data_IF_230902317155
#
_entry.id   IF_230902317155
#
_cell.length_a   1.000
_cell.length_b   1.000
_cell.length_c   1.000
_cell.angle_alpha   90.00
_cell.angle_beta   90.00
_cell.angle_gamma   90.00
#
_symmetry.space_group_name_H-M   'P 1'
#
loop_
_entity.id
_entity.type
_entity.pdbx_description
1 polymer ?
#
# COMPACT_ATOMS: atom_id res chain seq x y z
N UNK A 1 -10.70 33.14 -24.60
CA UNK A 1 -10.22 31.47 -25.38
C UNK A 1 -10.86 30.35 -24.46
N UNK A 2 -11.47 29.37 -25.38
CA UNK A 2 -12.36 28.35 -24.78
C UNK A 2 -11.70 27.11 -25.09
N UNK A 3 -11.29 26.28 -24.15
CA UNK A 3 -10.75 25.05 -23.85
C UNK A 3 -11.85 23.67 -23.90
N UNK A 4 -12.20 22.70 -24.66
CA UNK A 4 -12.84 21.92 -24.36
C UNK A 4 -12.36 20.83 -23.75
N UNK A 5 -13.03 20.35 -22.64
CA UNK A 5 -12.65 18.79 -22.39
C UNK A 5 -13.62 17.92 -21.97
N UNK A 6 -12.87 16.20 -22.39
CA UNK A 6 -13.03 15.29 -22.59
C UNK A 6 -13.79 14.53 -21.33
N UNK A 7 -13.87 13.88 -20.92
CA UNK A 7 -14.36 13.16 -19.89
C UNK A 7 -13.26 12.56 -19.06
N UNK A 8 -13.02 12.71 -18.10
CA UNK A 8 -11.43 12.53 -17.22
C UNK A 8 -10.53 13.32 -17.27
N UNK A 9 -10.58 14.40 -17.70
CA UNK A 9 -9.55 15.77 -18.50
C UNK A 9 -10.37 16.74 -17.55
N UNK A 10 -9.43 17.67 -17.26
CA UNK A 10 -9.14 19.01 -16.45
C UNK A 10 -8.46 20.02 -17.21
N UNK A 11 -8.79 21.28 -16.71
CA UNK A 11 -7.61 22.74 -17.11
C UNK A 11 -7.95 23.45 -15.80
N UNK A 12 -6.63 24.18 -15.66
CA UNK A 12 -6.49 25.36 -14.82
C UNK A 12 -6.58 26.78 -15.40
N UNK A 13 -7.26 27.92 -14.93
CA UNK A 13 -7.16 29.09 -15.70
C UNK A 13 -6.76 29.91 -14.18
N UNK A 14 -5.78 30.74 -14.68
CA UNK A 14 -5.24 31.77 -13.69
C UNK A 14 -5.62 33.03 -14.49
N UNK A 15 -6.20 33.72 -12.95
CA UNK A 15 -7.00 34.96 -13.24
C UNK A 15 -6.22 35.51 -14.55
N UNK A 16 -7.35 36.06 -15.24
CA UNK A 16 -6.62 36.84 -16.73
C UNK A 16 -5.55 36.63 -17.92
N UNK A 17 -5.74 35.13 -17.24
CA UNK A 17 -5.04 34.13 -18.76
C UNK A 17 -5.69 33.47 -19.57
N UNK A 18 -5.27 32.21 -20.17
CA UNK A 18 -6.60 31.94 -21.32
C UNK A 18 -5.94 30.09 -20.73
N UNK A 19 -7.04 29.55 -20.65
CA UNK A 19 -7.20 27.98 -19.51
C UNK A 19 -5.60 27.44 -20.05
N UNK A 20 -5.17 26.40 -19.57
CA UNK A 20 -4.04 26.01 -20.47
C UNK A 20 -4.32 24.67 -20.61
N UNK A 21 -3.84 24.22 -21.22
CA UNK A 21 -4.16 22.91 -22.26
C UNK A 21 -4.74 21.61 -21.36
N UNK A 22 -5.52 20.59 -21.58
CA UNK A 22 -6.31 19.50 -21.48
C UNK A 22 -5.44 18.54 -20.52
N UNK A 23 -5.49 18.32 -19.28
CA UNK A 23 -4.67 16.99 -18.93
C UNK A 23 -5.74 16.52 -18.20
N UNK A 24 -5.63 14.97 -18.10
CA UNK A 24 -5.97 14.22 -17.40
C UNK A 24 -5.88 14.33 -15.56
N UNK A 25 -7.72 14.56 -15.01
CA UNK A 25 -7.89 14.48 -14.05
C UNK A 25 -7.51 13.79 -12.76
N UNK A 26 -7.52 13.60 -11.49
CA UNK A 26 -7.20 12.84 -10.72
C UNK A 26 -7.71 11.79 -10.85
N UNK A 27 -7.51 10.45 -10.73
CA UNK A 27 -8.15 9.76 -10.63
C UNK A 27 -7.82 8.21 -9.44
N UNK A 28 -8.82 8.05 -8.90
CA UNK A 28 -8.52 7.10 -7.59
C UNK A 28 -8.10 5.13 -8.09
N UNK A 29 -7.19 4.79 -8.05
CA UNK A 29 -7.51 3.44 -8.54
C UNK A 29 -7.42 2.79 -7.48
N UNK A 30 -7.67 2.35 -6.63
CA UNK A 30 -8.17 1.93 -5.05
C UNK A 30 -9.47 2.10 -5.12
N UNK A 31 -10.23 0.53 -4.78
CA UNK A 31 -12.07 0.92 -4.03
C UNK A 31 -12.08 0.52 -2.91
N UNK A 32 -13.02 1.04 -2.04
CA UNK A 32 -13.57 0.32 -1.04
C UNK A 32 -11.94 0.43 -0.09
N UNK A 33 -11.14 1.14 0.08
CA UNK A 33 -9.83 1.73 0.75
C UNK A 33 -10.40 1.97 2.00
N UNK A 34 -11.74 2.58 2.39
CA UNK A 34 -11.91 3.32 3.44
C UNK A 34 -12.88 1.89 4.47
N UNK A 35 -13.02 0.60 4.00
CA UNK A 35 -13.92 -0.52 4.31
C UNK A 35 -14.71 -0.22 4.78
N UNK A 36 -15.87 0.94 4.10
CA UNK A 36 -17.23 1.06 4.24
C UNK A 36 -18.31 -0.03 3.28
N UNK A 37 -17.48 -0.82 2.87
CA UNK A 37 -18.39 -2.32 2.09
C UNK A 37 -17.43 -3.18 2.67
N UNK A 38 -18.15 -4.81 2.53
CA UNK A 38 -17.78 -5.65 2.81
C UNK A 38 -16.10 -5.93 1.81
N UNK A 39 -15.21 -6.80 2.17
CA UNK A 39 -14.37 -7.15 1.95
C UNK A 39 -13.81 -7.09 0.25
N UNK A 40 -14.85 -8.21 -0.31
CA UNK A 40 -14.88 -8.47 -1.22
C UNK A 40 -15.28 -7.26 -2.76
N UNK A 41 -15.65 -6.62 -1.72
CA UNK A 41 -16.10 -5.24 -2.64
C UNK A 41 -15.02 -4.90 -3.21
N UNK A 42 -13.89 -5.11 -3.61
CA UNK A 42 -12.75 -4.63 -4.42
C UNK A 42 -11.55 -5.61 -3.91
N UNK A 43 -11.36 -6.26 -2.78
CA UNK A 43 -10.06 -6.88 -2.17
C UNK A 43 -10.03 -8.75 -2.45
N UNK A 44 -9.17 -9.02 -2.17
CA UNK A 44 -9.44 -10.53 -2.12
C UNK A 44 -8.35 -10.98 -0.71
N UNK A 45 -8.82 -11.32 0.40
CA UNK A 45 -7.56 -12.03 1.23
C UNK A 45 -6.92 -12.95 1.01
N UNK A 46 -5.54 -13.36 1.19
CA UNK A 46 -4.87 -14.52 1.12
C UNK A 46 -3.80 -14.99 1.98
N UNK A 47 -3.38 -15.84 2.73
CA UNK A 47 -2.63 -16.26 3.56
C UNK A 47 -1.35 -16.84 2.27
N UNK A 48 -0.11 -16.74 2.83
CA UNK A 48 0.95 -17.82 1.91
C UNK A 48 1.98 -18.02 3.21
N UNK A 49 2.01 -19.32 3.50
CA UNK A 49 2.61 -20.05 4.67
C UNK A 49 4.09 -19.84 4.18
N UNK A 50 5.23 -19.77 4.81
CA UNK A 50 6.69 -19.75 4.43
C UNK A 50 7.12 -21.45 4.38
N UNK A 51 8.19 -21.78 3.99
CA UNK A 51 8.68 -22.46 3.73
C UNK A 51 9.70 -23.52 4.95
N UNK A 52 8.70 -23.19 6.61
CA UNK A 52 9.34 -23.28 7.99
C UNK A 52 8.39 -24.28 7.89
N UNK A 53 7.22 -25.10 7.37
CA UNK A 53 6.19 -25.76 7.86
C UNK A 53 4.95 -25.17 8.81
N UNK A 54 4.89 -23.91 8.65
CA UNK A 54 4.25 -23.04 9.27
C UNK A 54 2.31 -23.68 8.89
N UNK A 55 1.52 -24.21 10.15
CA UNK A 55 0.35 -23.97 9.78
C UNK A 55 -0.62 -23.48 9.66
N UNK A 56 -0.79 -22.51 10.66
CA UNK A 56 -1.63 -21.34 10.85
C UNK A 56 -1.35 -20.22 10.51
N UNK A 57 -2.75 -19.94 9.35
CA UNK A 57 -2.55 -18.86 8.73
C UNK A 57 -2.88 -17.59 10.06
N UNK A 58 -2.88 -16.03 9.01
CA UNK A 58 -3.08 -15.06 9.93
C UNK A 58 -5.03 -14.70 9.56
N UNK A 59 -5.59 -13.88 9.98
CA UNK A 59 -6.77 -13.51 10.07
C UNK A 59 -6.96 -11.76 9.30
N UNK A 60 -7.87 -11.91 8.32
CA UNK A 60 -7.88 -10.37 8.31
C UNK A 60 -9.65 -9.74 8.23
N UNK A 61 -9.74 -8.78 9.22
CA UNK A 61 -11.31 -8.65 9.59
C UNK A 61 -11.23 -7.13 8.94
N UNK A 62 -12.61 -6.76 8.97
CA UNK A 62 -13.28 -5.46 8.91
C UNK A 62 -13.60 -4.77 10.44
N UNK A 63 -12.78 -4.11 10.96
CA UNK A 63 -13.23 -3.69 12.56
C UNK A 63 -13.51 -2.02 12.51
N UNK A 64 -13.89 -1.80 13.79
CA UNK A 64 -14.65 -0.29 14.38
C UNK A 64 -13.05 -0.22 14.75
N UNK A 65 -12.25 0.87 15.13
CA UNK A 65 -11.71 1.76 15.46
C UNK A 65 -11.48 2.97 15.56
N UNK A 66 -12.59 3.15 16.81
CA UNK A 66 -12.69 4.53 17.10
C UNK A 66 -14.02 5.13 16.21
N UNK A 67 -13.99 6.03 15.40
CA UNK A 67 -14.72 6.50 14.00
C UNK A 67 -14.04 6.43 13.25
N UNK A 68 -13.63 5.52 12.73
CA UNK A 68 -13.20 4.55 11.28
C UNK A 68 -13.57 3.37 11.28
N UNK A 69 -13.79 2.81 10.20
CA UNK A 69 -13.85 1.38 10.11
C UNK A 69 -12.36 0.95 8.77
N UNK A 70 -12.00 0.18 9.93
CA UNK A 70 -10.40 -0.59 9.53
C UNK A 70 -9.96 -1.84 9.18
N UNK A 71 -8.91 -2.20 8.24
CA UNK A 71 -8.89 -3.84 8.31
C UNK A 71 -7.63 -4.14 9.47
N UNK A 72 -8.32 -5.20 9.97
CA UNK A 72 -6.95 -5.49 10.76
C UNK A 72 -6.21 -7.41 10.73
N UNK A 73 -5.16 -6.84 10.66
CA UNK A 73 -4.51 -8.35 10.55
C UNK A 73 -4.15 -8.72 11.71
N UNK A 74 -4.02 -10.31 12.09
CA UNK A 74 -3.93 -10.71 13.63
C UNK A 74 -3.37 -11.91 12.91
N UNK A 75 -1.95 -12.53 13.24
CA UNK A 75 -1.31 -13.76 14.05
C UNK A 75 -0.68 -13.95 15.12
N UNK A 76 -1.32 -14.75 15.86
CA UNK A 76 -0.80 -15.00 17.37
C UNK A 76 -0.86 -16.81 17.56
N UNK A 77 0.30 -16.76 18.56
CA UNK A 77 0.40 -18.14 18.81
C UNK A 77 1.41 -19.04 17.78
N UNK A 78 1.99 -18.37 16.92
CA UNK A 78 3.02 -19.57 16.53
C UNK A 78 4.35 -18.93 15.88
N UNK A 79 5.02 -19.34 16.86
CA UNK A 79 6.58 -18.61 17.11
C UNK A 79 6.90 -19.38 16.39
N UNK A 80 7.87 -19.25 15.43
CA UNK A 80 9.06 -19.62 14.83
C UNK A 80 8.70 -19.97 13.32
N UNK A 81 7.50 -19.60 12.93
CA UNK A 81 6.80 -20.14 11.77
C UNK A 81 6.10 -18.34 11.06
N UNK A 82 6.58 -18.76 9.49
CA UNK A 82 6.28 -17.58 8.61
C UNK A 82 4.93 -17.64 8.52
N UNK A 83 4.20 -16.60 7.99
CA UNK A 83 3.16 -16.70 7.47
C UNK A 83 2.64 -15.32 6.84
N UNK A 84 2.64 -14.79 5.26
CA UNK A 84 2.53 -13.64 4.65
C UNK A 84 0.59 -13.45 4.49
N UNK A 85 0.44 -13.13 5.59
CA UNK A 85 -1.50 -12.73 5.71
C UNK A 85 -1.85 -11.45 4.92
N UNK A 86 -2.71 -11.47 3.71
CA UNK A 86 -2.53 -10.05 3.17
C UNK A 86 -3.76 -9.77 2.65
N UNK A 87 -3.84 -8.76 1.49
CA UNK A 87 -5.27 -8.44 0.69
C UNK A 87 -4.29 -7.91 -0.60
N UNK A 88 -5.06 -8.22 -1.89
CA UNK A 88 -4.81 -8.00 -2.79
C UNK A 88 -5.85 -6.79 -4.00
N UNK A 89 -5.74 -6.42 -4.46
CA UNK A 89 -6.46 -5.52 -5.04
C UNK A 89 -5.82 -5.35 -7.08
N UNK A 90 -6.42 -6.18 -7.69
CA UNK A 90 -5.86 -5.83 -8.97
C UNK A 90 -6.47 -4.90 -9.51
N UNK A 91 -5.69 -3.46 -10.12
CA UNK A 91 -5.85 -2.30 -10.68
C UNK A 91 -5.88 -2.42 -12.13
N UNK A 92 -5.07 -3.08 -12.98
CA UNK A 92 -4.84 -3.26 -14.36
C UNK A 92 -5.04 -2.12 -15.06
N UNK A 93 -4.58 -1.09 -14.81
CA UNK A 93 -4.54 0.54 -15.35
C UNK A 93 -3.24 0.53 -16.20
N UNK A 94 -3.18 0.90 -17.29
CA UNK A 94 -2.40 1.90 -17.87
C UNK A 94 -2.12 3.58 -17.16
N UNK A 95 -1.12 3.83 -16.64
CA UNK A 95 -0.62 5.19 -16.00
C UNK A 95 0.40 5.87 -17.18
N UNK A 96 0.58 5.89 -18.57
CA UNK A 96 1.38 6.39 -19.42
C UNK A 96 1.29 7.97 -19.70
N UNK A 97 0.33 8.19 -19.75
CA UNK A 97 -0.63 9.42 -19.78
C UNK A 97 -0.35 10.34 -18.33
N UNK A 98 -0.40 9.88 -17.20
CA UNK A 98 -0.31 10.84 -15.98
C UNK A 98 1.65 11.33 -15.37
N UNK A 99 1.21 12.01 -14.86
CA UNK A 99 2.20 13.02 -14.50
C UNK A 99 2.60 12.96 -12.59
N UNK A 100 1.83 11.71 -12.49
CA UNK A 100 1.69 11.72 -10.73
C UNK A 100 1.15 10.65 -10.43
N UNK A 101 2.32 9.77 -9.72
CA UNK A 101 1.28 8.34 -8.68
C UNK A 101 1.33 8.44 -7.21
N UNK A 102 0.40 8.41 -6.92
CA UNK A 102 0.29 8.88 -5.20
C UNK A 102 0.03 7.77 -4.50
N UNK A 103 0.42 7.10 -3.44
CA UNK A 103 -0.12 6.26 -2.35
C UNK A 103 -0.16 6.92 -0.77
N UNK A 104 -1.24 6.57 -0.13
CA UNK A 104 -1.80 7.01 1.15
C UNK A 104 -2.58 5.82 1.88
N UNK A 105 -2.37 5.52 2.95
CA UNK A 105 -2.87 5.02 4.08
C UNK A 105 -2.91 5.38 5.45
N UNK A 106 -3.61 5.50 6.18
CA UNK A 106 -3.35 5.21 7.81
C UNK A 106 -3.11 3.61 8.27
N UNK A 107 -2.18 3.65 8.91
CA UNK A 107 -1.59 2.77 9.62
C UNK A 107 -1.28 2.81 10.94
N UNK A 108 -1.53 1.30 11.52
CA UNK A 108 -1.56 1.66 13.23
C UNK A 108 -1.16 -0.13 13.34
N UNK A 109 0.16 0.48 14.19
CA UNK A 109 1.22 -1.08 14.69
C UNK A 109 0.29 -1.50 15.83
N UNK A 110 0.38 -3.00 16.42
CA UNK A 110 -0.15 -3.44 17.79
C UNK A 110 0.84 -4.12 18.27
N UNK A 111 1.33 -5.21 17.67
CA UNK A 111 2.39 -6.30 17.66
C UNK A 111 3.14 -6.69 16.54
N UNK A 112 4.25 -7.08 17.09
CA UNK A 112 5.46 -8.01 15.78
C UNK A 112 6.39 -8.57 16.89
N UNK A 113 6.15 -9.82 17.00
CA UNK A 113 7.42 -10.78 17.49
C UNK A 113 8.72 -10.86 16.75
N UNK A 114 8.98 -10.08 15.15
CA UNK A 114 10.12 -9.87 15.08
C UNK A 114 10.51 -8.65 15.02
N UNK A 115 11.94 -8.61 15.40
CA UNK A 115 12.74 -7.11 15.37
C UNK A 115 12.49 -6.50 13.79
N UNK A 116 12.25 -5.16 13.62
CA UNK A 116 12.87 -4.40 12.58
C UNK A 116 11.66 -5.33 11.25
N UNK A 117 12.35 -5.30 10.50
CA UNK A 117 11.74 -6.16 9.30
C UNK A 117 12.09 -7.76 9.64
N UNK A 118 12.36 -7.98 10.73
CA UNK A 118 12.74 -9.58 10.82
C UNK A 118 14.53 -9.60 10.02
N UNK A 119 15.54 -10.63 9.69
CA UNK A 119 16.56 -10.65 9.42
C UNK A 119 16.79 -10.53 8.11
N UNK A 120 16.04 -10.45 6.66
CA UNK A 120 15.89 -10.07 5.62
C UNK A 120 15.27 -8.95 5.24
N UNK A 121 14.58 -8.16 6.32
CA UNK A 121 14.00 -6.69 6.42
C UNK A 121 13.05 -6.88 5.44
N UNK A 122 12.01 -8.38 5.29
CA UNK A 122 10.65 -9.14 4.69
C UNK A 122 9.65 -8.72 5.24
N UNK A 123 9.73 -9.24 6.77
CA UNK A 123 9.14 -9.34 7.80
C UNK A 123 8.29 -8.15 8.31
N UNK A 124 7.67 -7.67 8.18
CA UNK A 124 6.98 -6.29 8.92
C UNK A 124 5.20 -6.29 9.32
N UNK A 125 5.19 -6.34 10.14
CA UNK A 125 3.66 -5.94 10.70
C UNK A 125 2.35 -5.62 9.65
N UNK A 126 3.12 -4.29 8.92
CA UNK A 126 2.55 -4.32 7.83
C UNK A 126 3.55 -4.06 6.73
N UNK A 127 3.32 -4.52 5.20
CA UNK A 127 4.01 -4.39 4.26
C UNK A 127 2.99 -3.97 3.12
N UNK A 128 3.17 -2.53 2.40
CA UNK A 128 2.67 -2.12 1.25
C UNK A 128 3.47 -2.92 -0.01
N UNK A 129 2.76 -3.44 -1.01
CA UNK A 129 3.58 -4.03 -2.55
C UNK A 129 2.72 -3.50 -3.58
N UNK A 130 3.37 -2.64 -4.37
CA UNK A 130 2.71 -2.26 -5.36
C UNK A 130 3.60 -3.10 -6.99
N UNK A 131 2.69 -3.71 -7.41
CA UNK A 131 3.19 -4.92 -8.90
C UNK A 131 3.07 -3.89 -10.04
N UNK A 132 4.05 -3.72 -10.66
CA UNK A 132 3.94 -2.92 -12.02
C UNK A 132 4.84 -3.77 -13.34
N UNK A 133 4.48 -2.73 -14.22
CA UNK A 133 5.05 -2.54 -15.45
C UNK A 133 5.83 -1.55 -15.84
N UNK A 134 7.17 -1.47 -16.03
CA UNK A 134 8.63 -0.56 -16.59
C UNK A 134 7.93 -0.31 -17.97
N UNK A 135 8.67 1.19 -18.74
CA UNK A 135 7.92 1.32 -19.66
C UNK A 135 9.01 0.14 -21.01
N UNK A 136 9.60 -1.11 -20.39
CA UNK A 136 9.86 -1.98 -21.47
C UNK A 136 9.10 -3.41 -21.36
N UNK A 137 8.12 -3.08 -20.35
CA UNK A 137 6.84 -4.20 -20.37
C UNK A 137 7.44 -5.54 -19.45
N UNK A 138 8.26 -5.02 -18.49
CA UNK A 138 8.98 -6.23 -17.43
C UNK A 138 8.37 -5.66 -16.29
N UNK A 139 8.04 -7.11 -15.32
CA UNK A 139 7.28 -6.56 -14.11
C UNK A 139 8.18 -6.30 -13.34
N UNK A 140 7.86 -5.47 -12.42
CA UNK A 140 8.62 -4.89 -11.19
C UNK A 140 7.97 -4.84 -10.15
N UNK A 141 8.37 -4.43 -8.94
CA UNK A 141 7.25 -4.00 -7.90
C UNK A 141 8.40 -2.87 -6.94
N UNK A 142 7.79 -2.25 -6.38
CA UNK A 142 7.96 -1.17 -5.09
C UNK A 142 7.22 -1.58 -3.90
N UNK A 143 8.42 -1.62 -3.05
CA UNK A 143 7.84 -2.18 -1.13
C UNK A 143 7.98 -1.22 -0.53
N UNK A 144 7.08 -1.22 0.65
CA UNK A 144 7.25 -0.53 2.06
C UNK A 144 6.95 -0.82 3.26
N UNK A 145 7.69 -1.34 4.13
CA UNK A 145 7.21 -1.84 5.54
C UNK A 145 7.18 -0.88 6.73
N UNK A 146 6.24 -1.18 7.71
CA UNK A 146 6.49 -0.43 8.88
C UNK A 146 6.46 -1.18 10.02
N UNK A 147 7.30 -0.55 11.01
CA UNK A 147 7.84 -1.26 12.22
C UNK A 147 7.55 -0.41 13.12
N UNK A 148 7.65 -0.88 14.45
CA UNK A 148 7.84 0.04 15.70
C UNK A 148 9.00 -0.32 17.12
N UNK A 149 9.49 -1.45 16.55
CA UNK A 149 10.78 -1.98 17.38
C UNK A 149 11.71 -2.69 16.50
N UNK A 150 13.12 -1.78 16.82
CA UNK A 150 14.05 -2.88 16.24
C UNK A 150 15.14 -2.81 17.62
N UNK A 151 14.83 -3.91 18.59
CA UNK A 151 16.31 -4.10 19.29
C UNK A 151 16.97 -4.86 18.80
N UNK A 152 17.53 -5.38 18.23
CA UNK A 152 18.19 -6.03 17.18
C UNK A 152 19.31 -5.28 16.86
N UNK A 153 18.72 -4.34 16.20
CA UNK A 153 19.32 -3.18 15.82
C UNK A 153 20.01 -3.79 14.51
N UNK A 154 18.60 -4.11 13.83
CA UNK A 154 18.91 -4.57 12.09
C UNK A 154 19.29 -3.40 11.47
N UNK A 155 20.29 -2.72 10.85
CA UNK A 155 20.48 -1.53 10.02
C UNK A 155 19.53 -1.58 8.88
N UNK A 156 19.73 -3.12 8.38
CA UNK A 156 18.89 -2.88 7.15
C UNK A 156 17.17 -2.96 7.42
N UNK A 157 16.79 -2.56 8.09
CA UNK A 157 15.51 -2.42 7.69
C UNK A 157 14.88 -1.90 6.40
N UNK A 158 15.77 -2.02 5.17
CA UNK A 158 15.88 -1.28 3.85
C UNK A 158 14.65 -0.90 3.55
N UNK A 159 13.71 -1.52 3.61
CA UNK A 159 12.08 -1.10 2.98
C UNK A 159 11.55 -0.90 4.02
N UNK A 160 11.40 -0.62 5.29
CA UNK A 160 11.03 -0.23 6.20
C UNK A 160 10.96 1.44 6.89
N UNK A 161 10.13 1.68 7.65
CA UNK A 161 9.87 3.30 8.41
C UNK A 161 9.59 2.37 9.53
N UNK A 162 10.38 3.42 10.63
CA UNK A 162 9.94 2.67 12.48
C UNK A 162 8.91 3.92 12.45
N UNK A 163 7.78 3.73 13.09
CA UNK A 163 6.57 4.46 13.44
C UNK A 163 6.29 4.35 14.92
N UNK A 164 5.66 5.49 15.15
CA UNK A 164 4.92 5.12 16.89
C UNK A 164 3.72 3.72 17.23
N UNK A 165 3.95 2.79 17.97
CA UNK A 165 3.08 1.46 18.45
C UNK A 165 2.00 2.43 19.17
N UNK A 166 0.80 1.99 18.82
CA UNK A 166 -0.39 2.19 18.97
C UNK A 166 -1.25 3.28 18.69
N UNK A 167 -0.61 4.39 17.64
CA UNK A 167 -1.12 5.27 17.33
C UNK A 167 -1.51 5.45 16.07
N UNK A 168 -3.04 5.79 15.47
CA UNK A 168 -2.71 6.08 13.64
C UNK A 168 -1.66 6.89 13.27
N UNK A 169 -0.97 6.11 12.17
CA UNK A 169 -0.08 6.96 11.46
C UNK A 169 -0.53 7.23 9.55
N UNK A 170 -0.91 8.59 9.53
CA UNK A 170 -1.18 8.75 8.35
C UNK A 170 0.29 8.72 7.34
N UNK A 171 0.44 7.84 6.67
CA UNK A 171 1.48 7.52 5.81
C UNK A 171 1.17 7.98 4.09
N UNK A 172 1.92 8.89 3.63
CA UNK A 172 2.38 9.71 2.09
C UNK A 172 3.22 9.15 1.28
N UNK A 173 2.96 8.30 0.16
CA UNK A 173 4.43 8.56 -0.53
C UNK A 173 4.38 10.04 -1.37
N UNK A 174 5.92 10.70 -1.88
CA UNK A 174 6.13 11.24 -3.17
C UNK A 174 5.62 10.88 -3.72
N UNK A 175 5.91 11.54 -5.40
CA UNK A 175 5.54 11.13 -6.37
C UNK A 175 6.13 9.76 -7.21
N UNK A 176 5.60 8.41 -7.11
CA UNK A 176 6.44 7.28 -7.14
C UNK A 176 6.61 7.04 -8.72
N UNK A 177 6.13 8.00 -9.77
CA UNK A 177 6.49 8.01 -10.92
C UNK A 177 8.55 9.00 -11.15
N UNK A 178 8.53 9.68 -9.95
CA UNK A 178 9.58 10.34 -9.88
C UNK A 178 10.79 9.34 -8.84
N UNK A 179 9.76 9.07 -7.89
CA UNK A 179 10.72 8.19 -7.15
C UNK A 179 11.36 6.52 -7.76
N UNK A 180 10.65 6.28 -8.48
CA UNK A 180 11.00 5.03 -9.22
C UNK A 180 11.66 5.42 -11.08
N UNK A 181 12.03 6.92 -10.92
CA UNK A 181 12.25 7.41 -12.18
C UNK A 181 13.21 5.87 -13.37
N UNK A 182 14.19 5.21 -12.74
CA UNK A 182 15.21 4.28 -13.52
C UNK A 182 14.03 2.96 -14.02
N UNK A 183 13.06 2.80 -13.43
CA UNK A 183 12.24 1.84 -13.25
C UNK A 183 10.70 2.30 -14.09
N UNK A 184 10.32 3.06 -14.17
CA UNK A 184 9.42 4.31 -14.15
C UNK A 184 7.78 3.57 -14.29
N UNK A 185 6.83 3.36 -13.24
CA UNK A 185 5.70 2.79 -13.67
C UNK A 185 4.99 3.20 -14.85
N UNK A 186 4.33 2.38 -15.85
CA UNK A 186 3.31 2.32 -17.06
C UNK A 186 2.17 1.94 -16.96
N UNK A 187 2.14 1.28 -16.36
CA UNK A 187 0.92 0.01 -16.02
C UNK A 187 0.87 -0.50 -14.51
N UNK A 188 0.09 -0.50 -13.80
CA UNK A 188 -0.50 -0.93 -12.71
C UNK A 188 -0.80 -2.25 -12.51
N UNK A 189 -0.29 -2.95 -12.32
CA UNK A 189 -1.19 -4.49 -12.17
C UNK A 189 -1.91 -4.80 -11.11
N UNK A 190 -1.41 -4.20 -9.84
CA UNK A 190 -2.26 -4.80 -8.61
C UNK A 190 -1.56 -4.12 -7.13
N UNK A 191 -1.91 -3.72 -6.27
CA UNK A 191 -1.61 -3.24 -4.91
C UNK A 191 -1.89 -4.36 -4.16
N UNK A 192 -0.96 -4.68 -3.00
CA UNK A 192 -0.95 -5.69 -1.81
C UNK A 192 -0.71 -4.73 -0.69
N UNK A 193 -1.31 -5.49 0.34
CA UNK A 193 -0.90 -4.97 1.99
C UNK A 193 -1.41 -6.35 2.45
N UNK A 194 0.33 -6.08 2.96
CA UNK A 194 -0.35 -7.78 4.09
C UNK A 194 0.99 -7.42 5.41
N UNK A 195 0.58 -8.11 7.00
CA UNK A 195 1.96 -8.57 7.43
C UNK A 195 2.76 -10.23 7.23
N UNK A 196 3.26 -9.80 7.70
CA UNK A 196 4.21 -10.53 7.19
C UNK A 196 5.06 -10.93 8.49
N UNK A 197 5.36 -12.08 8.69
CA UNK A 197 6.54 -12.54 9.82
C UNK A 197 5.77 -13.80 10.77
N UNK A 198 6.70 -14.11 12.07
CA UNK A 198 5.66 -14.99 12.78
C UNK A 198 4.30 -14.62 13.95
N UNK A 199 4.29 -13.77 14.28
CA UNK A 199 3.36 -12.74 15.16
C UNK A 199 3.19 -11.23 14.84
N UNK A 200 2.17 -11.59 14.57
CA UNK A 200 1.93 -9.31 14.77
C UNK A 200 0.28 -9.35 14.88
N UNK A 201 0.34 -7.92 15.14
CA UNK A 201 -1.49 -7.11 15.01
C UNK A 201 -1.06 -5.57 13.90
N UNK A 202 -1.86 -5.60 13.55
CA UNK A 202 -1.55 -4.28 13.05
C UNK A 202 -3.04 -3.88 12.18
N UNK A 203 -3.32 -2.56 12.17
CA UNK A 203 -4.60 -2.11 11.47
C UNK A 203 -4.24 -1.34 9.81
N UNK A 204 -5.00 -1.19 9.19
CA UNK A 204 -4.96 -0.26 7.85
C UNK A 204 -6.04 0.60 8.13
N UNK A 205 -6.03 1.58 7.36
CA UNK A 205 -7.43 2.49 7.16
C UNK A 205 -7.22 3.27 5.57
N UNK A 206 -8.19 4.02 5.19
CA UNK A 206 -8.32 5.05 4.36
C UNK A 206 -7.14 5.06 3.27
N UNK A 207 -7.05 3.53 2.58
CA UNK A 207 -5.86 3.16 1.25
C UNK A 207 -6.60 3.92 -0.02
N UNK A 208 -5.71 4.76 -0.42
CA UNK A 208 -5.79 5.47 -1.55
C UNK A 208 -4.63 5.26 -2.66
N UNK A 209 -4.95 4.93 -3.91
CA UNK A 209 -3.97 4.98 -4.67
C UNK A 209 -4.61 6.10 -6.38
N UNK A 210 -3.81 7.07 -6.33
CA UNK A 210 -4.16 8.09 -7.24
C UNK A 210 -3.00 8.65 -8.34
N UNK A 211 -3.64 8.30 -9.17
CA UNK A 211 -2.76 9.05 -10.73
C UNK A 211 -3.47 10.52 -11.28
N UNK A 212 -2.48 11.44 -11.31
CA UNK A 212 -3.08 12.44 -12.06
C UNK A 212 -1.71 12.88 -13.26
#
# INVERSE_FOLDING_TARGET
ATVELNQGQRTTIAVGEAPADPMPAAQPLVVNGNFQQDLSAGWIAYNEQGIDEGQVDGEVEIVSSGNRRALFFSRMGEDGNHCETGIIQKTDKDIRDFTSLKLHLDVRLIYQSLSGGGFFSSEFPIMIRLDYKDPYGNDRFWVHGFYYQNDENYPMAQYGEQIPRYVWYPYETGNLLEILADTRPTYINAIRIYASGWEYQSMISEVGLTVE
#
